data_IF_382081389965
#
_entry.id   IF_382081389965
#
_cell.length_a   1.000
_cell.length_b   1.000
_cell.length_c   1.000
_cell.angle_alpha   90.00
_cell.angle_beta   90.00
_cell.angle_gamma   90.00
#
_symmetry.space_group_name_H-M   'P 1'
#
loop_
_entity.id
_entity.type
_entity.pdbx_description
1 polymer ?
#
# COMPACT_ATOMS: atom_id res chain seq x y z
N UNK A 1 5.50 -8.18 -16.10
CA UNK A 1 6.22 -8.24 -14.40
C UNK A 1 5.33 -7.77 -13.86
N UNK A 2 5.54 -8.59 -12.59
CA UNK A 2 4.85 -8.05 -10.91
C UNK A 2 5.13 -6.68 -11.07
N UNK A 3 4.35 -6.15 -10.24
CA UNK A 3 4.44 -5.23 -9.50
C UNK A 3 5.30 -4.46 -8.41
N UNK A 4 6.59 -3.53 -8.51
CA UNK A 4 7.33 -3.74 -7.75
C UNK A 4 7.07 -2.88 -6.44
N UNK A 5 7.39 -3.26 -5.22
CA UNK A 5 6.82 -3.01 -3.67
C UNK A 5 8.03 -2.66 -3.23
N UNK A 6 8.13 -0.80 -2.87
CA UNK A 6 9.11 -0.88 -2.16
C UNK A 6 8.64 -0.63 -0.52
N UNK A 7 10.06 -0.79 0.13
CA UNK A 7 10.27 -0.68 1.54
C UNK A 7 10.66 0.44 1.96
N UNK A 8 10.34 1.66 2.09
CA UNK A 8 10.74 2.30 3.30
C UNK A 8 10.44 2.87 4.72
N UNK A 9 10.04 1.41 5.40
CA UNK A 9 9.80 1.42 6.54
C UNK A 9 10.80 1.12 7.64
N UNK A 10 10.81 1.78 9.17
CA UNK A 10 12.10 2.05 9.91
C UNK A 10 11.97 1.14 11.03
N UNK A 11 10.57 0.98 11.38
CA UNK A 11 10.49 0.46 12.56
C UNK A 11 10.00 -1.05 12.43
N UNK A 12 9.85 -1.67 13.57
CA UNK A 12 9.47 -3.25 13.31
C UNK A 12 7.90 -3.19 13.31
N UNK A 13 7.11 -2.53 13.33
CA UNK A 13 5.71 -2.38 13.06
C UNK A 13 5.46 -2.29 11.74
N UNK A 14 5.83 -1.09 11.32
CA UNK A 14 6.34 -1.00 9.90
C UNK A 14 6.73 -1.88 9.01
N UNK A 15 7.85 -2.73 9.42
CA UNK A 15 7.84 -4.12 8.81
C UNK A 15 7.07 -5.31 8.84
N UNK A 16 6.38 -5.41 10.13
CA UNK A 16 5.44 -6.36 10.40
C UNK A 16 4.26 -6.25 9.23
N UNK A 17 3.80 -4.88 8.86
CA UNK A 17 2.94 -4.53 8.16
C UNK A 17 3.16 -4.90 6.99
N UNK A 18 4.68 -4.15 6.57
CA UNK A 18 4.87 -4.66 5.44
C UNK A 18 4.89 -5.77 4.57
N UNK A 19 5.02 -7.03 5.48
CA UNK A 19 4.96 -8.15 5.51
C UNK A 19 3.40 -8.42 5.18
N UNK A 20 2.68 -8.46 5.97
CA UNK A 20 1.72 -8.32 5.59
C UNK A 20 0.80 -8.30 4.57
N UNK A 21 1.17 -6.99 3.97
CA UNK A 21 0.39 -6.42 2.64
C UNK A 21 1.26 -6.64 1.77
N UNK A 22 2.41 -7.38 1.36
CA UNK A 22 3.29 -7.70 0.72
C UNK A 22 2.62 -9.25 0.42
N UNK A 23 2.17 -10.25 1.33
CA UNK A 23 1.85 -11.52 1.36
C UNK A 23 0.51 -11.13 0.58
N UNK A 24 -0.29 -10.35 1.16
CA UNK A 24 -1.86 -10.11 0.52
C UNK A 24 -1.76 -10.09 -0.71
N UNK A 25 -0.99 -8.46 -1.10
CA UNK A 25 -0.79 -8.39 -2.49
C UNK A 25 -0.05 -9.66 -3.47
N UNK A 26 0.37 -10.46 -2.96
CA UNK A 26 0.75 -11.53 -3.88
C UNK A 26 -0.04 -12.30 -3.78
N UNK A 27 -1.23 -12.45 -3.22
CA UNK A 27 -2.10 -13.51 -2.82
C UNK A 27 -3.35 -13.25 -3.78
N UNK A 28 -3.61 -11.98 -3.87
CA UNK A 28 -4.98 -11.32 -4.83
C UNK A 28 -3.92 -11.51 -6.16
N UNK A 29 -2.94 -11.61 -6.95
CA UNK A 29 -2.38 -12.08 -7.98
C UNK A 29 -1.98 -10.46 -8.85
N UNK A 30 -2.16 -9.44 -7.95
CA UNK A 30 -2.66 -7.83 -8.73
C UNK A 30 -0.94 -7.70 -9.62
N UNK A 31 -1.20 -7.65 -10.95
CA UNK A 31 -0.08 -7.98 -12.15
C UNK A 31 -0.16 -6.39 -12.52
N UNK A 32 0.08 -4.92 -11.82
CA UNK A 32 -0.23 -3.61 -11.88
C UNK A 32 1.58 -3.87 -12.14
N UNK A 33 1.87 -2.54 -13.32
CA UNK A 33 3.83 -2.19 -13.59
C UNK A 33 3.79 -1.26 -12.60
N UNK A 34 2.54 0.05 -12.29
CA UNK A 34 2.85 0.58 -11.29
C UNK A 34 3.54 0.06 -9.89
N UNK A 35 4.11 1.59 -9.58
CA UNK A 35 5.29 1.30 -8.25
C UNK A 35 4.58 1.78 -7.23
N UNK A 36 4.39 0.77 -6.46
CA UNK A 36 3.85 1.13 -4.82
C UNK A 36 5.11 1.43 -3.84
N UNK A 37 4.82 2.30 -3.10
CA UNK A 37 6.03 2.97 -2.20
C UNK A 37 5.24 3.04 -0.63
N UNK A 38 5.99 2.08 0.05
CA UNK A 38 5.50 1.92 1.85
C UNK A 38 6.19 2.99 2.44
N UNK A 39 5.98 4.04 2.87
CA UNK A 39 6.96 5.40 3.59
C UNK A 39 6.32 4.97 5.05
N UNK A 40 7.63 5.12 5.75
CA UNK A 40 7.20 5.32 7.12
C UNK A 40 8.16 6.51 7.64
N UNK A 41 6.65 7.55 8.35
CA UNK A 41 7.40 8.91 8.84
C UNK A 41 7.30 8.64 10.35
N UNK A 42 7.99 9.75 10.81
CA UNK A 42 7.59 10.14 12.43
C UNK A 42 6.54 11.10 12.43
N UNK A 43 5.49 10.68 13.43
CA UNK A 43 4.49 11.18 13.67
C UNK A 43 4.66 12.02 14.88
N UNK A 44 3.65 13.52 15.10
CA UNK A 44 3.65 13.88 16.62
C UNK A 44 3.11 12.42 17.21
N UNK A 45 3.77 13.03 18.72
CA UNK A 45 3.36 12.02 20.33
C UNK A 45 4.04 10.45 19.41
N UNK A 46 5.16 10.28 19.21
CA UNK A 46 6.10 9.34 19.02
C UNK A 46 5.76 8.12 18.77
N UNK A 47 4.20 8.02 17.79
CA UNK A 47 3.67 7.95 16.84
C UNK A 47 4.48 7.71 15.59
N UNK A 48 4.13 6.72 14.78
CA UNK A 48 5.12 6.77 13.59
C UNK A 48 3.36 7.08 11.84
N UNK A 49 3.90 6.95 11.12
CA UNK A 49 2.58 7.55 10.33
C UNK A 49 3.72 6.52 9.34
N UNK A 50 2.35 5.94 8.74
CA UNK A 50 2.55 4.57 7.21
C UNK A 50 1.46 5.19 6.36
N UNK A 51 2.32 5.68 5.17
CA UNK A 51 2.02 6.01 4.30
C UNK A 51 2.27 5.13 2.62
N UNK A 52 1.47 4.68 2.16
CA UNK A 52 0.81 3.76 0.77
C UNK A 52 0.66 4.92 -0.40
N UNK A 53 1.75 5.03 -1.33
CA UNK A 53 1.65 5.62 -2.36
C UNK A 53 2.05 5.42 -3.66
N UNK A 54 1.49 5.00 -4.65
CA UNK A 54 1.76 4.63 -6.26
C UNK A 54 1.86 5.78 -7.07
N UNK A 55 3.11 5.21 -7.59
CA UNK A 55 3.70 6.39 -8.19
C UNK A 55 3.55 7.82 -7.79
N UNK A 56 2.70 8.67 -7.41
CA UNK A 56 2.99 10.02 -6.56
C UNK A 56 1.85 10.04 -6.20
N UNK A 57 1.22 9.12 -5.55
CA UNK A 57 -0.47 9.56 -5.39
C UNK A 57 -0.35 9.03 -4.08
N UNK A 58 -1.38 9.56 -3.04
CA UNK A 58 -1.28 8.70 -1.44
C UNK A 58 -2.61 7.89 -1.75
N UNK A 59 -2.71 6.53 -1.58
CA UNK A 59 -3.95 6.03 -1.75
C UNK A 59 -4.67 5.54 -0.71
N UNK A 60 -3.46 5.31 0.57
CA UNK A 60 -4.24 5.14 1.85
C UNK A 60 -2.76 5.40 3.10
N UNK A 61 -3.34 5.78 4.19
CA UNK A 61 -1.99 6.13 5.51
C UNK A 61 -3.23 5.89 6.40
N UNK A 62 -2.10 5.89 7.73
CA UNK A 62 -2.68 5.53 8.73
C UNK A 62 -1.36 5.51 10.38
N UNK A 63 -1.77 5.64 11.42
CA UNK A 63 -0.71 6.06 12.45
C UNK A 63 -0.90 4.44 13.07
N UNK A 64 0.06 3.86 13.49
CA UNK A 64 0.73 2.49 13.34
C UNK A 64 -0.02 2.69 14.91
N UNK A 65 0.23 1.26 15.22
CA UNK A 65 -0.35 1.13 16.94
C UNK A 65 0.32 -0.72 16.89
N UNK A 66 0.73 -0.86 18.13
CA UNK A 66 1.54 -2.13 18.36
C UNK A 66 0.32 -3.82 18.29
N UNK A 67 -0.49 -3.75 17.84
CA UNK A 67 -1.68 -4.26 18.00
C UNK A 67 -1.73 -4.70 16.71
N UNK A 68 -1.94 -6.23 16.87
CA UNK A 68 -1.59 -7.35 15.91
C UNK A 68 -2.96 -7.18 14.83
N UNK A 69 -4.25 -7.62 15.79
CA UNK A 69 -5.62 -7.48 14.81
C UNK A 69 -5.80 -6.07 14.31
N UNK A 70 -5.47 -4.70 14.93
CA UNK A 70 -4.92 -3.73 14.21
C UNK A 70 -4.16 -3.76 13.12
N UNK A 71 -3.18 -4.26 12.71
CA UNK A 71 -2.07 -4.38 11.94
C UNK A 71 -2.99 -5.30 10.42
N UNK A 72 -3.81 -6.44 10.87
CA UNK A 72 -4.50 -7.42 10.10
C UNK A 72 -5.45 -6.45 9.07
N UNK A 73 -6.07 -5.76 10.28
CA UNK A 73 -7.31 -4.52 9.65
C UNK A 73 -6.78 -3.91 8.25
N UNK A 74 -5.71 -2.99 8.99
CA UNK A 74 -5.17 -1.87 8.36
C UNK A 74 -4.50 -2.57 6.96
N UNK A 75 -3.92 -3.02 7.08
CA UNK A 75 -3.37 -4.52 5.85
C UNK A 75 -4.64 -4.98 4.85
N UNK A 76 -5.64 -5.16 4.95
CA UNK A 76 -6.53 -5.48 4.85
C UNK A 76 -7.59 -4.24 4.08
N UNK A 77 -7.55 -3.33 4.36
CA UNK A 77 -8.37 -2.03 3.69
C UNK A 77 -7.18 -1.33 3.06
N UNK A 78 -5.93 -0.99 3.25
CA UNK A 78 -4.68 -0.93 2.00
C UNK A 78 -4.59 -1.98 1.26
N UNK A 79 -4.73 -3.07 1.07
CA UNK A 79 -5.29 -4.04 -0.43
C UNK A 79 -5.94 -3.32 -1.14
N UNK A 80 -7.39 -3.51 -0.04
CA UNK A 80 -8.64 -3.06 -1.04
C UNK A 80 -8.28 -1.48 -1.51
N UNK A 81 -8.10 -0.88 -0.95
CA UNK A 81 -7.58 0.75 -1.49
C UNK A 81 -6.46 1.05 -2.59
N UNK A 82 -5.29 -0.08 -2.33
CA UNK A 82 -4.71 -0.71 -3.86
C UNK A 82 -5.25 -0.92 -5.15
N UNK A 83 -5.92 -2.30 -4.75
CA UNK A 83 -7.02 -2.63 -5.65
C UNK A 83 -7.90 -2.06 -6.37
N UNK A 84 -8.37 -0.82 -5.62
CA UNK A 84 -9.40 -0.17 -6.33
C UNK A 84 -8.43 0.94 -6.88
N UNK A 85 -7.88 1.93 -6.35
CA UNK A 85 -7.01 2.17 -6.81
C UNK A 85 -6.69 2.25 -8.42
N UNK A 86 -5.73 0.81 -8.75
CA UNK A 86 -5.40 -0.05 -10.07
C UNK A 86 -6.43 0.25 -10.98
N UNK A 87 -7.27 -0.81 -10.60
CA UNK A 87 -8.57 -1.14 -11.14
C UNK A 87 -9.50 0.24 -11.98
N UNK A 88 -9.62 1.25 -11.46
CA UNK A 88 -9.53 2.60 -11.67
C UNK A 88 -8.26 2.70 -13.01
N UNK A 89 -7.14 3.44 -12.69
CA UNK A 89 -6.42 3.49 -13.57
C UNK A 89 -6.41 2.60 -14.97
N UNK A 90 -6.33 1.29 -14.32
CA UNK A 90 -6.51 0.54 -16.02
C UNK A 90 -7.87 0.81 -16.86
N UNK A 91 -9.51 1.28 -15.91
CA UNK A 91 -10.45 1.70 -16.85
C UNK A 91 -9.80 2.80 -17.67
N UNK A 92 -9.22 3.78 -16.98
CA UNK A 92 -8.75 5.76 -17.65
C UNK A 92 -8.24 4.96 -18.45
N UNK A 93 -7.22 4.19 -18.64
CA UNK A 93 -6.10 3.74 -20.12
C UNK A 93 -6.96 3.26 -21.09
N UNK A 94 -7.87 2.48 -21.14
CA UNK A 94 -8.42 1.44 -21.95
C UNK A 94 -9.71 2.63 -22.61
N UNK A 95 -10.32 3.76 -21.83
CA UNK A 95 -10.88 4.82 -22.49
C UNK A 95 -9.93 5.83 -23.38
N UNK A 96 -8.66 5.88 -23.19
CA UNK A 96 -7.57 6.71 -23.70
C UNK A 96 -7.42 5.90 -25.25
N UNK A 97 -7.10 4.30 -25.59
CA UNK A 97 -7.02 4.17 -26.38
C UNK A 97 -8.12 3.42 -27.64
N UNK A 98 -9.26 4.04 -27.08
CA UNK A 98 -10.40 3.72 -28.08
C UNK A 98 -10.62 4.92 -29.06
N UNK A 99 -9.93 5.99 -29.22
CA UNK A 99 -9.67 7.15 -30.29
C UNK A 99 -9.02 7.13 -30.85
#
# INVERSE_FOLDING_TARGET
MRGIISDDTKTRMGKDFYDKYYYKYNDIGINAAQIIVITEEYSFARNTKITITIENETVYEFLTRPDDEFLEAVSDEAINATYYYLKEKEKESKYFTQY
#
